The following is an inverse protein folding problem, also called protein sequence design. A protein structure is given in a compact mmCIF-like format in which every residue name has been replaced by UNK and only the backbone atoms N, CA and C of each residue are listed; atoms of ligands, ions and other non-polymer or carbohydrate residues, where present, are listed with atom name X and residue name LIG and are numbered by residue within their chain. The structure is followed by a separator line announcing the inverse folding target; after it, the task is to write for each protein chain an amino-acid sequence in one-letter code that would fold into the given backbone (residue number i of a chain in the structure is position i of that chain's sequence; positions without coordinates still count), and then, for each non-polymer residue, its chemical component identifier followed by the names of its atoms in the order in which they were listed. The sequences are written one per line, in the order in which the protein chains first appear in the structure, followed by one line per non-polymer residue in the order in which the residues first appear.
data_IF_445877915749
#
_entry.id   IF_445877915749
#
_cell.length_a   1.000
_cell.length_b   1.000
_cell.length_c   1.000
_cell.angle_alpha   90.00
_cell.angle_beta   90.00
_cell.angle_gamma   90.00
#
_symmetry.space_group_name_H-M   'P 1'
#
loop_
_entity.id
_entity.type
_entity.pdbx_description
1 polymer ?
#
# COMPACT_ATOMS: atom_id res chain seq x y z
N UNK A 1 41.42 -82.47 24.07
CA UNK A 1 40.60 -81.62 22.98
C UNK A 1 39.72 -80.30 23.26
N UNK A 2 40.21 -79.09 23.01
CA UNK A 2 39.51 -78.51 23.77
C UNK A 2 39.21 -77.23 22.88
N UNK A 3 38.44 -77.03 22.82
CA UNK A 3 37.66 -75.72 22.22
C UNK A 3 37.52 -74.11 22.92
N UNK A 4 37.73 -73.88 22.11
CA UNK A 4 37.49 -72.84 22.04
C UNK A 4 37.04 -72.12 22.58
N UNK A 5 37.60 -70.48 22.59
CA UNK A 5 36.36 -69.41 23.05
C UNK A 5 36.25 -68.78 22.12
N UNK A 6 34.85 -68.48 21.79
CA UNK A 6 34.36 -67.43 21.20
C UNK A 6 34.63 -65.49 21.64
N UNK A 7 35.67 -65.66 21.00
CA UNK A 7 35.96 -63.88 21.14
C UNK A 7 34.42 -63.23 20.48
N UNK A 8 33.61 -62.85 20.90
CA UNK A 8 32.63 -62.03 20.79
C UNK A 8 33.21 -60.15 20.51
N UNK A 9 33.19 -60.38 19.56
CA UNK A 9 33.53 -58.59 19.13
C UNK A 9 31.89 -58.02 19.50
N UNK A 10 32.07 -57.25 20.63
CA UNK A 10 30.63 -56.59 20.37
C UNK A 10 31.25 -55.50 19.38
N UNK A 11 30.68 -55.51 18.45
CA UNK A 11 30.23 -54.10 17.86
C UNK A 11 29.22 -53.31 18.43
N UNK A 12 30.04 -52.11 18.96
CA UNK A 12 29.86 -51.29 19.11
C UNK A 12 29.37 -50.03 17.95
N UNK A 13 27.85 -50.35 18.09
CA UNK A 13 27.12 -49.34 17.07
C UNK A 13 27.02 -48.06 17.67
N UNK A 14 27.55 -47.27 17.46
CA UNK A 14 27.76 -45.42 17.61
C UNK A 14 26.25 -45.29 16.67
N UNK A 15 25.31 -45.06 17.20
CA UNK A 15 24.29 -44.71 16.53
C UNK A 15 24.85 -43.20 16.79
N UNK A 16 25.61 -42.19 16.09
CA UNK A 16 25.66 -40.85 16.13
C UNK A 16 24.10 -40.12 15.50
N UNK A 17 22.98 -39.79 16.45
CA UNK A 17 22.51 -39.13 16.07
C UNK A 17 22.79 -37.42 15.83
N UNK A 18 23.04 -37.56 14.93
CA UNK A 18 23.32 -35.92 13.85
C UNK A 18 22.21 -35.36 14.57
N UNK A 19 21.83 -34.41 15.49
CA UNK A 19 20.46 -33.63 15.10
C UNK A 19 20.82 -32.58 14.43
N UNK A 20 20.37 -32.56 13.54
CA UNK A 20 20.39 -31.39 12.31
C UNK A 20 19.38 -30.42 12.94
N UNK A 21 20.15 -29.48 13.75
CA UNK A 21 18.98 -28.49 13.97
C UNK A 21 18.83 -27.55 12.96
N UNK A 22 17.86 -27.54 12.31
CA UNK A 22 17.15 -26.75 11.13
C UNK A 22 17.08 -25.23 11.90
N UNK A 23 17.51 -24.37 11.76
CA UNK A 23 17.14 -23.15 12.14
C UNK A 23 16.45 -22.47 10.26
N UNK A 24 15.31 -23.31 10.84
CA UNK A 24 14.39 -21.89 10.19
C UNK A 24 14.71 -20.84 10.50
N UNK A 25 15.32 -19.78 9.36
CA UNK A 25 15.58 -18.70 9.40
C UNK A 25 13.94 -18.21 8.90
N UNK A 26 13.26 -17.64 9.72
CA UNK A 26 12.15 -17.44 9.58
C UNK A 26 12.10 -15.84 8.96
N UNK A 27 12.01 -16.13 6.85
CA UNK A 27 12.41 -14.70 6.26
C UNK A 27 10.98 -14.35 6.85
N UNK A 28 10.95 -13.03 7.77
CA UNK A 28 9.64 -12.41 7.23
C UNK A 28 10.05 -12.02 5.78
N UNK A 29 8.76 -12.04 5.32
CA UNK A 29 9.10 -11.83 3.90
C UNK A 29 7.90 -10.20 4.40
N UNK A 30 8.78 -9.51 4.23
CA UNK A 30 8.54 -7.72 3.53
C UNK A 30 7.09 -7.90 2.29
N UNK A 31 6.00 -8.14 2.60
CA UNK A 31 5.70 -8.04 1.57
C UNK A 31 5.39 -6.54 0.92
N UNK A 32 6.16 -5.90 0.05
CA UNK A 32 5.78 -5.05 -0.74
C UNK A 32 3.93 -4.82 -0.91
N UNK A 33 3.78 -3.91 -0.32
CA UNK A 33 2.20 -3.50 -1.23
C UNK A 33 1.97 -3.09 -2.28
N UNK A 34 2.13 -3.72 -3.22
CA UNK A 34 1.99 -3.40 -4.51
C UNK A 34 0.95 -2.84 -4.43
N UNK A 35 1.22 -0.93 -4.99
CA UNK A 35 0.63 -0.40 -5.97
C UNK A 35 -0.20 -0.71 -7.40
N UNK A 36 -1.51 -1.09 -7.17
CA UNK A 36 -2.25 -1.07 -8.12
C UNK A 36 -3.01 0.29 -8.85
N UNK A 37 -3.05 0.51 -10.17
CA UNK A 37 -3.19 1.81 -11.02
C UNK A 37 -5.06 1.66 -11.24
N UNK A 38 -5.66 2.01 -10.88
CA UNK A 38 -6.83 2.31 -10.62
C UNK A 38 -7.27 2.70 -12.33
N UNK A 39 -8.47 1.97 -12.66
CA UNK A 39 -9.61 2.55 -13.83
C UNK A 39 -10.32 3.73 -13.33
N UNK A 40 -11.12 4.61 -14.39
CA UNK A 40 -11.81 5.83 -13.72
C UNK A 40 -13.22 4.79 -13.08
N UNK A 41 -13.74 4.08 -13.26
CA UNK A 41 -14.42 3.71 -12.88
C UNK A 41 -14.43 2.96 -11.06
N UNK A 42 -13.11 2.64 -10.90
CA UNK A 42 -12.77 2.49 -9.53
C UNK A 42 -12.30 3.92 -8.83
N UNK A 43 -11.96 5.01 -9.67
CA UNK A 43 -11.22 6.34 -9.11
C UNK A 43 -12.57 6.61 -8.12
N UNK A 44 -13.67 6.53 -8.69
CA UNK A 44 -14.82 7.06 -8.61
C UNK A 44 -15.08 6.60 -7.87
N UNK A 45 -15.72 5.10 -7.59
CA UNK A 45 -16.19 4.25 -6.51
C UNK A 45 -15.19 4.55 -5.27
N UNK A 46 -13.69 4.61 -5.34
CA UNK A 46 -12.92 4.71 -4.00
C UNK A 46 -12.97 6.34 -3.51
N UNK A 47 -12.78 7.28 -4.10
CA UNK A 47 -12.93 8.51 -3.67
C UNK A 47 -14.05 9.38 -3.65
N UNK A 48 -15.39 9.52 -3.65
CA UNK A 48 -16.51 9.47 -3.94
C UNK A 48 -17.27 9.82 -2.32
N UNK A 49 -17.41 10.77 -1.65
CA UNK A 49 -17.42 10.43 -0.30
C UNK A 49 -16.67 10.47 0.94
N UNK A 50 -15.00 10.35 0.56
CA UNK A 50 -13.96 10.20 1.10
C UNK A 50 -13.32 11.42 0.70
N UNK A 51 -11.81 11.00 1.90
CA UNK A 51 -10.90 12.05 2.07
C UNK A 51 -9.40 11.62 1.65
N UNK A 52 -8.60 12.59 1.08
CA UNK A 52 -7.34 11.94 0.41
C UNK A 52 -6.53 13.25 1.57
N UNK A 53 -5.42 12.36 2.70
CA UNK A 53 -4.95 13.06 3.31
C UNK A 53 -3.60 12.70 3.59
N UNK A 54 -2.19 13.43 3.97
CA UNK A 54 -1.28 12.93 4.71
C UNK A 54 -1.27 12.94 6.30
N UNK A 55 -2.33 13.22 6.92
CA UNK A 55 -2.72 13.62 8.21
C UNK A 55 -1.83 15.17 9.09
N UNK A 56 -1.28 15.60 8.14
CA UNK A 56 -0.23 16.93 8.62
C UNK A 56 -0.18 17.76 8.42
N UNK A 57 0.10 17.92 6.87
CA UNK A 57 0.13 18.67 5.94
C UNK A 57 -1.26 19.73 5.07
N UNK A 58 -1.80 18.24 4.30
CA UNK A 58 -3.02 18.64 3.68
C UNK A 58 -4.57 17.85 3.79
N UNK A 59 -5.44 18.08 3.41
CA UNK A 59 -6.43 16.60 3.31
C UNK A 59 -7.26 17.66 2.37
N UNK A 60 -8.12 16.72 0.93
CA UNK A 60 -8.71 17.03 0.00
C UNK A 60 -9.99 16.01 0.12
N UNK A 61 -11.23 16.57 0.41
CA UNK A 61 -12.11 15.96 0.48
C UNK A 61 -12.71 15.76 -1.18
N UNK A 62 -13.15 14.67 -1.27
CA UNK A 62 -13.86 14.17 -2.83
C UNK A 62 -15.24 14.27 -2.37
N UNK A 63 -16.32 15.33 -2.70
CA UNK A 63 -17.60 15.22 -2.43
C UNK A 63 -18.15 14.29 -3.89
N UNK A 64 -19.63 13.63 -3.67
CA UNK A 64 -20.49 12.81 -4.37
C UNK A 64 -20.82 13.83 -5.81
N UNK A 65 -21.31 14.94 -5.33
CA UNK A 65 -21.78 15.93 -5.89
C UNK A 65 -20.46 16.60 -7.24
N UNK A 66 -19.26 15.71 -7.04
CA UNK A 66 -18.31 16.93 -8.03
C UNK A 66 -17.14 17.84 -7.50
N UNK A 67 -17.59 18.08 -6.13
CA UNK A 67 -16.80 19.10 -5.14
C UNK A 67 -16.05 18.73 -4.22
N UNK A 68 -14.72 18.89 -5.06
CA UNK A 68 -13.79 18.92 -4.03
C UNK A 68 -12.99 20.00 -3.41
N UNK A 69 -12.97 19.72 -1.98
CA UNK A 69 -12.91 20.48 -0.70
C UNK A 69 -11.03 20.60 -0.44
N UNK A 70 -10.44 21.51 -0.60
CA UNK A 70 -8.65 21.25 -0.33
C UNK A 70 -8.18 22.43 0.67
N UNK A 71 -7.59 21.52 1.85
CA UNK A 71 -7.27 22.37 3.23
C UNK A 71 -5.76 22.07 3.13
N UNK A 72 -4.47 22.69 2.60
CA UNK A 72 -3.07 22.95 2.84
C UNK A 72 -2.44 23.92 3.64
N UNK A 73 -2.17 23.32 4.81
CA UNK A 73 -1.50 24.52 5.75
C UNK A 73 -1.78 25.64 5.43
N UNK A 74 -2.85 25.52 6.28
CA UNK A 74 -4.31 26.30 6.69
C UNK A 74 -5.19 27.33 5.83
N UNK A 75 -4.46 26.84 4.53
CA UNK A 75 -5.32 27.46 3.34
C UNK A 75 -6.67 26.43 2.60
N UNK A 76 -7.55 27.52 2.47
CA UNK A 76 -8.99 26.17 1.83
C UNK A 76 -9.04 26.64 0.72
N UNK A 77 -9.42 25.66 -0.13
CA UNK A 77 -9.49 26.18 -1.67
C UNK A 77 -11.27 25.17 -2.39
N UNK A 78 -11.54 25.50 -3.13
CA UNK A 78 -12.93 24.40 -2.73
C UNK A 78 -12.46 24.35 -5.00
N UNK A 79 -13.01 23.40 -5.35
CA UNK A 79 -12.87 23.07 -6.18
C UNK A 79 -13.86 21.98 -7.13
N UNK A 80 -13.67 21.54 -8.24
CA UNK A 80 -14.18 20.60 -9.03
C UNK A 80 -13.41 19.29 -9.47
N UNK A 81 -13.64 18.32 -9.21
CA UNK A 81 -13.06 17.19 -9.79
C UNK A 81 -14.10 16.03 -10.54
N UNK A 82 -13.17 15.51 -11.47
CA UNK A 82 -14.00 14.49 -12.55
C UNK A 82 -12.98 13.75 -12.87
N UNK A 83 -13.69 12.46 -13.55
CA UNK A 83 -12.48 11.62 -13.98
C UNK A 83 -12.71 12.08 -15.50
N UNK A 84 -11.05 11.70 -16.05
CA UNK A 84 -11.43 11.62 -17.74
C UNK A 84 -9.89 10.62 -17.92
N UNK A 85 -10.24 9.64 -18.63
CA UNK A 85 -9.45 8.93 -19.30
C UNK A 85 -8.41 8.14 -18.31
N UNK A 86 -9.28 7.40 -17.59
CA UNK A 86 -9.16 6.93 -16.45
C UNK A 86 -8.08 7.86 -15.20
N UNK A 87 -8.09 9.24 -15.29
CA UNK A 87 -7.12 10.25 -14.69
C UNK A 87 -8.49 10.82 -13.58
N UNK A 88 -7.54 10.94 -12.35
CA UNK A 88 -8.21 12.09 -11.80
C UNK A 88 -7.92 13.63 -11.83
N UNK A 89 -9.07 14.32 -12.02
CA UNK A 89 -8.72 15.61 -12.57
C UNK A 89 -9.41 16.75 -11.82
N UNK A 90 -8.59 17.27 -11.28
CA UNK A 90 -8.97 18.49 -10.58
C UNK A 90 -8.62 19.84 -10.87
N UNK A 91 -9.68 21.14 -11.19
CA UNK A 91 -9.83 22.40 -11.23
C UNK A 91 -10.32 22.83 -10.28
N UNK A 92 -9.24 24.11 -9.70
CA UNK A 92 -10.07 25.43 -8.46
C UNK A 92 -9.98 26.27 -9.60
N UNK A 93 -10.64 27.26 -8.81
CA UNK A 93 -11.08 28.68 -9.56
C UNK A 93 -10.62 29.01 -9.69
N UNK A 94 -9.35 29.54 -9.28
CA UNK A 94 -8.09 30.85 -10.24
C UNK A 94 -6.82 29.52 -11.29
N UNK A 95 -7.27 28.36 -11.01
CA UNK A 95 -6.52 27.43 -12.37
C UNK A 95 -7.34 27.02 -13.19
N UNK A 96 -6.70 27.68 -14.74
CA UNK A 96 -7.36 27.73 -16.27
C UNK A 96 -7.38 26.24 -16.07
N UNK A 97 -6.39 25.40 -16.08
CA UNK A 97 -6.32 24.03 -16.82
C UNK A 97 -6.08 22.55 -15.58
N UNK A 98 -7.07 21.86 -15.91
CA UNK A 98 -7.17 20.89 -14.41
C UNK A 98 -5.91 20.65 -14.71
N UNK A 99 -5.58 20.17 -13.15
CA UNK A 99 -4.49 19.00 -12.90
C UNK A 99 -5.07 17.44 -12.95
N UNK A 100 -4.43 16.68 -14.18
CA UNK A 100 -5.13 15.39 -13.96
C UNK A 100 -3.84 14.14 -13.56
N UNK A 101 -4.46 13.08 -12.64
CA UNK A 101 -3.30 12.26 -11.89
C UNK A 101 -3.54 10.61 -12.00
N UNK A 102 -2.86 10.07 -12.18
CA UNK A 102 -2.74 8.46 -12.58
C UNK A 102 -3.19 8.03 -10.54
N UNK A 103 -4.32 7.49 -10.30
CA UNK A 103 -4.48 7.08 -8.97
C UNK A 103 -4.17 5.47 -9.14
N UNK A 104 -3.08 5.35 -8.08
CA UNK A 104 -2.84 4.20 -7.23
C UNK A 104 -2.92 4.15 -6.20
N UNK A 105 -3.39 2.66 -5.75
CA UNK A 105 -3.72 2.15 -5.01
C UNK A 105 -2.84 0.81 -4.22
N UNK A 106 -3.23 0.97 -3.03
CA UNK A 106 -2.52 -0.14 -2.08
C UNK A 106 -3.10 0.23 -0.76
N UNK A 107 -4.16 -1.12 -0.47
CA UNK A 107 -4.75 -0.72 0.86
C UNK A 107 -5.64 0.47 1.17
N UNK A 108 -5.09 1.04 1.90
CA UNK A 108 -5.51 2.66 2.24
C UNK A 108 -4.56 3.97 1.31
N UNK A 109 -3.56 3.02 1.16
CA UNK A 109 -2.51 4.31 0.73
C UNK A 109 -2.83 4.66 -0.60
N UNK A 110 -2.78 5.87 -0.96
CA UNK A 110 -2.83 6.16 -2.55
C UNK A 110 -1.66 7.17 -2.56
N UNK A 111 -1.62 7.01 -4.01
CA UNK A 111 -0.13 7.95 -4.40
C UNK A 111 -1.08 8.56 -5.70
N UNK A 112 -0.82 10.19 -5.95
CA UNK A 112 -1.33 10.55 -7.08
C UNK A 112 -0.01 10.52 -8.21
N UNK A 113 0.38 10.06 -9.16
CA UNK A 113 1.36 10.23 -9.83
C UNK A 113 1.25 11.27 -11.17
N UNK A 114 1.97 12.04 -11.48
CA UNK A 114 2.43 13.02 -12.89
C UNK A 114 3.33 12.14 -13.68
N UNK A 115 3.61 12.33 -14.62
CA UNK A 115 4.53 11.72 -15.16
C UNK A 115 5.81 13.43 -15.15
N UNK A 116 6.86 13.08 -14.92
CA UNK A 116 7.74 13.71 -14.69
C UNK A 116 7.93 14.37 -12.78
N UNK A 117 7.21 13.91 -12.47
CA UNK A 117 6.60 14.36 -10.94
C UNK A 117 6.97 13.31 -9.98
N UNK A 118 7.18 13.86 -8.49
CA UNK A 118 7.40 12.87 -7.72
C UNK A 118 5.70 12.28 -7.11
N UNK A 119 5.82 11.33 -6.96
CA UNK A 119 4.04 11.25 -6.25
C UNK A 119 3.35 12.07 -4.99
N UNK A 120 2.14 12.23 -5.39
CA UNK A 120 2.00 12.52 -3.94
C UNK A 120 1.04 11.44 -3.30
N UNK A 121 1.32 11.47 -1.52
CA UNK A 121 1.55 10.41 -1.13
C UNK A 121 0.03 10.46 -0.33
N UNK A 122 -1.01 10.01 -0.12
CA UNK A 122 -2.29 9.92 0.96
C UNK A 122 -2.69 8.62 1.52
N UNK A 123 -3.44 8.92 2.44
CA UNK A 123 -3.75 8.11 3.24
C UNK A 123 -5.52 8.25 2.55
N UNK A 124 -6.66 7.20 2.62
CA UNK A 124 -7.78 7.36 2.07
C UNK A 124 -8.42 7.01 3.62
N UNK A 125 -9.49 8.01 3.73
CA UNK A 125 -10.20 8.17 4.73
C UNK A 125 -11.64 8.18 4.85
N UNK A 126 -12.56 8.15 5.51
CA UNK A 126 -13.74 8.33 5.72
C UNK A 126 -13.92 10.00 5.39
N UNK A 127 -14.63 10.90 4.59
CA UNK A 127 -14.84 12.10 4.97
C UNK A 127 -15.29 12.74 6.45
N UNK A 128 -14.87 13.30 6.47
CA UNK A 128 -14.73 14.10 8.58
C UNK A 128 -16.23 14.77 8.40
N UNK A 129 -16.92 14.73 7.39
CA UNK A 129 -18.24 16.16 6.69
C UNK A 129 -17.93 17.14 7.41
N UNK A 130 -17.04 17.78 7.34
CA UNK A 130 -16.81 19.39 7.36
C UNK A 130 -17.78 19.89 7.30
N UNK A 131 -19.02 20.21 8.20
CA UNK A 131 -20.11 20.98 7.67
C UNK A 131 -19.46 22.61 7.73
#
# INVERSE_FOLDING_TARGET
MTARPNSRKREQRITGLALLAVAALGSTAVTEEKFQKLTGGQIRAKLAGMELTDNVHWRDSYQRNGTVMSASMGHKRTGKWQIEDDQLCIEFEKEPIPTCYDVWLSGKQVELRREGLSPLEGTLEPSSGCN
#
